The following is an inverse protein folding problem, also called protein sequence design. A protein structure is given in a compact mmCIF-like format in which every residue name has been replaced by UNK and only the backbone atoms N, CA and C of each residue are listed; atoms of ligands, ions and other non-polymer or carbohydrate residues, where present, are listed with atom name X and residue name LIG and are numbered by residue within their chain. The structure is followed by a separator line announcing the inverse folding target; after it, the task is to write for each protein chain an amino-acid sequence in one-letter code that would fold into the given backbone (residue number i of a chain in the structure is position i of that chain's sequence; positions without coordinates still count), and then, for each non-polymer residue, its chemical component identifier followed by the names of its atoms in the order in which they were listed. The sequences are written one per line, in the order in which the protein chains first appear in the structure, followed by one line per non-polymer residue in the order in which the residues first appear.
data_IF_267221399756
#
_entry.id   IF_267221399756
#
_cell.length_a   1.000
_cell.length_b   1.000
_cell.length_c   1.000
_cell.angle_alpha   90.00
_cell.angle_beta   90.00
_cell.angle_gamma   90.00
#
_symmetry.space_group_name_H-M   'P 1'
#
loop_
_entity.id
_entity.type
_entity.pdbx_description
1 polymer ?
#
# COMPACT_ATOMS: atom_id res chain seq x y z
N UNK A 1 13.40 12.40 18.91
CA UNK A 1 13.79 13.59 18.96
C UNK A 1 14.78 14.18 17.43
N UNK A 2 15.68 13.46 17.44
CA UNK A 2 16.74 13.83 16.61
C UNK A 2 16.36 13.26 14.78
N UNK A 3 15.72 12.08 15.23
CA UNK A 3 15.12 11.16 13.99
C UNK A 3 14.27 12.67 13.24
N UNK A 4 13.15 12.92 13.83
CA UNK A 4 12.31 13.64 13.06
C UNK A 4 12.64 14.87 12.60
N UNK A 5 13.65 15.60 13.58
CA UNK A 5 14.60 16.81 12.87
C UNK A 5 15.51 16.46 11.45
N UNK A 6 15.83 15.09 11.65
CA UNK A 6 16.83 14.90 10.10
C UNK A 6 16.02 14.77 9.38
N UNK A 7 14.86 14.31 9.32
CA UNK A 7 13.90 13.59 8.07
C UNK A 7 12.91 15.32 7.74
N UNK A 8 12.72 16.14 8.51
CA UNK A 8 11.75 17.10 8.26
C UNK A 8 12.98 18.08 7.45
N UNK A 9 14.29 18.13 7.55
CA UNK A 9 15.34 18.94 6.87
C UNK A 9 15.85 18.00 5.27
N UNK A 10 15.66 16.88 5.21
CA UNK A 10 15.63 15.78 4.29
C UNK A 10 14.49 16.68 3.03
N UNK A 11 13.26 16.38 4.13
CA UNK A 11 11.99 16.75 3.15
C UNK A 11 11.86 17.89 2.76
N UNK A 12 12.34 19.10 3.47
CA UNK A 12 12.47 20.37 2.90
C UNK A 12 13.43 21.21 1.91
N UNK A 13 14.78 20.22 1.83
CA UNK A 13 15.26 20.03 0.99
C UNK A 13 14.64 19.39 -0.35
N UNK A 14 13.97 18.55 -0.35
CA UNK A 14 13.47 18.12 -1.47
C UNK A 14 12.40 18.72 -2.12
N UNK A 15 11.66 19.28 -1.06
CA UNK A 15 10.44 20.18 -1.96
C UNK A 15 10.94 21.44 -2.47
N UNK A 16 12.35 21.94 -1.80
CA UNK A 16 13.05 23.35 -2.71
C UNK A 16 13.81 22.63 -3.91
N UNK A 17 14.00 21.66 -4.42
CA UNK A 17 14.67 20.90 -4.81
C UNK A 17 13.78 20.54 -5.97
N UNK A 18 12.66 19.92 -5.80
CA UNK A 18 11.14 19.84 -6.57
C UNK A 18 10.45 20.84 -7.21
N UNK A 19 10.19 22.41 -6.38
CA UNK A 19 9.52 23.35 -6.45
C UNK A 19 10.23 23.91 -7.61
N UNK A 20 11.83 24.09 -7.67
CA UNK A 20 12.37 24.91 -8.16
C UNK A 20 11.87 24.42 -10.18
N UNK A 21 12.13 23.00 -9.79
CA UNK A 21 12.29 22.16 -11.49
C UNK A 21 10.54 22.28 -11.73
N UNK A 22 9.64 22.18 -10.77
CA UNK A 22 7.67 22.30 -11.28
C UNK A 22 7.66 23.57 -10.86
N UNK A 23 8.72 24.38 -11.01
CA UNK A 23 8.07 26.31 -10.72
C UNK A 23 6.95 26.69 -10.04
N UNK A 24 7.07 25.63 -8.28
CA UNK A 24 6.12 26.05 -7.19
C UNK A 24 7.16 26.61 -6.36
N UNK A 25 6.24 27.03 -5.37
CA UNK A 25 6.87 27.83 -3.63
C UNK A 25 7.01 26.15 -3.13
N UNK A 26 7.92 25.86 -2.37
CA UNK A 26 8.40 24.45 -1.60
C UNK A 26 7.06 24.08 -0.78
N UNK A 27 6.16 24.92 -0.21
CA UNK A 27 5.11 24.57 0.62
C UNK A 27 3.62 23.79 -0.54
N UNK A 28 3.66 24.68 -1.80
CA UNK A 28 2.49 24.15 -2.70
C UNK A 28 3.26 22.92 -3.41
N UNK A 29 4.18 22.40 -3.22
CA UNK A 29 4.83 21.21 -3.74
C UNK A 29 3.86 19.62 -3.12
N UNK A 30 3.42 19.09 -4.20
CA UNK A 30 2.36 17.95 -4.16
C UNK A 30 3.30 16.92 -4.62
N UNK A 31 3.98 16.10 -3.76
CA UNK A 31 4.95 14.99 -3.94
C UNK A 31 4.23 13.67 -4.90
N UNK A 32 2.94 13.64 -4.12
CA UNK A 32 2.21 12.57 -5.16
C UNK A 32 1.88 12.99 -6.35
N UNK A 33 1.70 14.34 -6.67
CA UNK A 33 0.92 14.66 -8.20
C UNK A 33 2.48 15.11 -9.05
N UNK A 34 3.53 14.85 -8.76
CA UNK A 34 4.71 14.83 -9.15
C UNK A 34 4.95 13.53 -9.42
N UNK A 35 5.31 12.87 -8.57
CA UNK A 35 5.39 11.34 -8.65
C UNK A 35 4.42 10.87 -9.85
N UNK A 36 3.29 10.94 -10.35
CA UNK A 36 2.63 10.26 -10.84
C UNK A 36 2.84 11.05 -12.63
N UNK A 37 3.04 12.31 -12.43
CA UNK A 37 3.34 12.50 -14.02
C UNK A 37 4.84 12.21 -14.02
N UNK A 38 5.71 11.98 -13.29
CA UNK A 38 6.67 11.37 -13.50
C UNK A 38 6.89 9.91 -13.93
N UNK A 39 6.17 9.22 -13.04
CA UNK A 39 6.24 7.68 -13.25
C UNK A 39 5.48 7.56 -14.64
N UNK A 40 4.53 8.01 -14.87
CA UNK A 40 3.90 8.04 -16.18
C UNK A 40 4.31 8.11 -17.07
N UNK A 41 5.84 9.39 -17.48
CA UNK A 41 6.52 9.24 -18.38
C UNK A 41 7.70 8.89 -18.58
N UNK A 42 8.06 8.27 -17.61
CA UNK A 42 9.10 6.57 -17.69
C UNK A 42 8.31 5.63 -18.14
N UNK A 43 7.12 5.17 -17.78
CA UNK A 43 6.35 3.89 -18.16
C UNK A 43 6.23 4.22 -19.85
N UNK A 44 6.05 5.49 -20.50
CA UNK A 44 5.85 5.70 -21.63
C UNK A 44 7.19 6.19 -22.63
N UNK A 45 8.46 5.89 -21.85
CA UNK A 45 9.41 6.34 -22.57
C UNK A 45 10.02 7.62 -22.72
N UNK A 46 9.40 8.70 -22.36
CA UNK A 46 9.04 9.77 -22.52
C UNK A 46 10.37 10.71 -22.02
N UNK A 47 11.19 11.77 -22.76
CA UNK A 47 11.99 12.65 -21.59
C UNK A 47 11.27 12.76 -20.41
N UNK A 48 12.40 13.30 -19.31
CA UNK A 48 11.88 13.39 -18.35
C UNK A 48 12.17 14.99 -18.35
N UNK A 49 11.61 16.06 -17.28
CA UNK A 49 11.86 17.51 -17.37
C UNK A 49 13.60 17.66 -17.24
N UNK A 50 14.00 19.11 -17.75
CA UNK A 50 15.14 19.17 -17.49
C UNK A 50 15.48 19.23 -15.60
N UNK A 51 16.49 18.99 -15.44
CA UNK A 51 17.15 18.70 -14.21
C UNK A 51 16.36 17.77 -13.48
N UNK A 52 15.35 16.67 -13.92
CA UNK A 52 15.34 15.58 -13.11
C UNK A 52 16.44 14.39 -13.29
N UNK A 53 16.69 13.67 -12.42
CA UNK A 53 17.63 13.09 -12.49
C UNK A 53 17.00 11.68 -12.05
N UNK A 54 17.88 10.24 -11.80
CA UNK A 54 17.30 8.91 -10.58
C UNK A 54 17.11 9.31 -9.56
N UNK A 55 18.42 10.23 -9.14
CA UNK A 55 17.91 10.46 -7.65
C UNK A 55 16.90 11.23 -7.19
N UNK A 56 16.51 12.51 -8.07
CA UNK A 56 15.27 13.55 -7.80
C UNK A 56 13.87 12.17 -8.08
N UNK A 57 13.73 11.44 -8.71
CA UNK A 57 12.89 10.43 -8.85
C UNK A 57 13.12 9.59 -7.79
N UNK A 58 13.87 9.14 -7.00
CA UNK A 58 13.87 8.38 -5.85
C UNK A 58 13.70 9.12 -4.74
N UNK A 59 13.74 10.46 -4.53
CA UNK A 59 13.17 11.26 -3.88
C UNK A 59 11.93 11.64 -3.58
N UNK A 60 11.43 12.07 -4.93
CA UNK A 60 10.25 11.80 -5.45
C UNK A 60 9.35 10.86 -4.82
N UNK A 61 9.83 9.95 -5.13
CA UNK A 61 9.03 8.27 -4.51
C UNK A 61 9.29 8.31 -3.50
N UNK A 62 10.33 8.52 -2.39
CA UNK A 62 10.08 8.22 -1.73
C UNK A 62 9.12 9.42 -0.35
N UNK A 63 9.51 10.50 -1.02
CA UNK A 63 8.29 11.68 -0.06
C UNK A 63 6.76 11.41 -0.74
N UNK A 64 6.64 10.47 -1.93
CA UNK A 64 5.19 10.59 -1.87
C UNK A 64 5.17 9.51 -1.00
N UNK A 65 5.04 8.46 -0.98
CA UNK A 65 4.85 7.18 -0.13
C UNK A 65 4.71 7.54 1.14
N UNK A 66 6.08 8.65 2.05
CA UNK A 66 5.88 9.51 2.94
C UNK A 66 4.66 10.09 3.17
N UNK A 67 4.21 10.64 2.27
CA UNK A 67 3.12 11.90 2.45
C UNK A 67 2.10 10.95 2.65
N UNK A 68 1.84 9.62 2.21
CA UNK A 68 0.72 8.94 2.13
C UNK A 68 0.54 7.63 3.56
N UNK A 69 2.09 7.39 3.61
CA UNK A 69 1.82 6.58 4.82
C UNK A 69 1.64 7.62 5.96
N UNK A 70 2.21 9.03 6.24
CA UNK A 70 1.77 10.39 7.27
C UNK A 70 0.38 10.16 7.05
N UNK A 71 -0.70 10.23 6.34
CA UNK A 71 -2.33 10.11 6.24
C UNK A 71 -2.97 8.79 6.74
N UNK A 72 -1.75 7.66 6.77
CA UNK A 72 -2.60 6.48 7.17
C UNK A 72 -1.79 6.57 8.85
N UNK A 73 -1.29 7.49 9.11
CA UNK A 73 -0.67 7.40 10.52
C UNK A 73 0.17 6.27 10.68
N UNK A 74 1.06 5.75 9.84
CA UNK A 74 2.19 4.62 9.87
C UNK A 74 3.56 5.67 9.84
N UNK A 75 4.21 5.23 11.13
CA UNK A 75 5.28 6.10 10.48
C UNK A 75 6.47 5.09 10.04
N UNK A 76 7.80 5.68 9.62
CA UNK A 76 8.80 4.76 9.23
C UNK A 76 9.50 3.58 9.48
N UNK A 77 9.02 3.10 11.47
CA UNK A 77 9.37 2.15 12.15
C UNK A 77 8.22 1.15 12.03
N UNK A 78 7.19 1.45 11.39
CA UNK A 78 5.77 0.21 11.69
C UNK A 78 5.19 0.59 13.17
N UNK A 79 5.63 1.75 13.90
CA UNK A 79 4.73 2.18 15.19
C UNK A 79 3.79 2.63 14.56
N UNK A 80 2.30 1.99 15.66
CA UNK A 80 1.71 2.80 14.92
C UNK A 80 0.43 3.14 16.12
N UNK A 81 0.88 4.32 16.17
CA UNK A 81 0.22 5.24 17.52
C UNK A 81 -1.00 5.66 17.27
N UNK A 82 -1.80 5.88 16.25
CA UNK A 82 -3.19 5.64 16.68
C UNK A 82 -4.01 5.28 15.32
N UNK A 83 -4.29 3.50 15.51
CA UNK A 83 -4.13 2.89 14.14
C UNK A 83 -5.42 2.60 13.70
N UNK A 84 -6.95 2.61 14.11
CA UNK A 84 -7.96 2.28 13.79
C UNK A 84 -8.92 2.80 13.45
N UNK A 85 -8.74 4.28 13.47
CA UNK A 85 -10.20 5.52 12.90
C UNK A 85 -9.43 5.52 11.81
N UNK A 86 -8.10 5.70 11.49
CA UNK A 86 -7.86 6.13 9.85
C UNK A 86 -8.02 4.91 8.64
N UNK A 87 -7.71 4.03 9.43
CA UNK A 87 -7.68 2.54 8.59
C UNK A 87 -9.21 2.13 8.65
N UNK A 88 -9.88 2.13 10.08
CA UNK A 88 -11.27 1.62 9.50
C UNK A 88 -12.55 2.40 8.72
N UNK A 89 -11.86 3.63 9.09
CA UNK A 89 -12.69 4.43 7.40
C UNK A 89 -12.21 4.69 6.37
N UNK A 90 -10.80 4.67 6.10
CA UNK A 90 -10.11 4.38 4.86
C UNK A 90 -10.64 2.88 4.32
N UNK A 91 -10.48 1.83 4.57
CA UNK A 91 -10.49 0.50 4.06
C UNK A 91 -11.32 -0.55 5.30
N UNK A 92 -11.59 -0.44 6.44
CA UNK A 92 -12.63 -0.92 6.94
C UNK A 92 -13.57 -1.48 6.45
N UNK A 93 -14.45 -0.58 5.71
CA UNK A 93 -15.36 -0.94 4.95
C UNK A 93 -15.06 -2.55 3.99
N UNK A 94 -13.88 -2.23 3.05
CA UNK A 94 -13.45 -2.93 2.28
C UNK A 94 -13.20 -4.65 2.54
N UNK A 95 -12.59 -4.33 3.64
CA UNK A 95 -11.82 -5.63 5.03
C UNK A 95 -13.47 -6.01 5.29
N UNK A 96 -14.51 -5.80 5.38
CA UNK A 96 -15.73 -6.01 6.61
C UNK A 96 -15.76 -6.49 4.96
N UNK A 97 -16.22 -5.73 4.38
CA UNK A 97 -16.93 -7.50 2.97
C UNK A 97 -16.43 -8.15 2.60
N UNK A 98 -15.04 -8.30 2.36
CA UNK A 98 -13.91 -9.51 1.93
C UNK A 98 -14.67 -10.52 2.91
N UNK A 99 -13.97 -10.31 4.25
CA UNK A 99 -15.30 -10.82 5.12
C UNK A 99 -16.28 -11.63 5.44
N UNK A 100 -17.46 -10.57 5.17
CA UNK A 100 -18.47 -11.03 5.12
C UNK A 100 -18.74 -12.11 4.13
N UNK A 101 -18.32 -11.93 2.67
CA UNK A 101 -18.12 -12.87 1.71
C UNK A 101 -17.32 -14.45 1.61
N UNK A 102 -16.19 -14.32 2.96
CA UNK A 102 -15.65 -15.58 3.05
C UNK A 102 -16.53 -16.31 3.84
N UNK A 103 -16.89 -15.51 5.04
CA UNK A 103 -18.11 -16.53 5.74
C UNK A 103 -19.32 -16.76 5.30
N UNK A 104 -19.89 -15.92 4.34
CA UNK A 104 -21.12 -16.16 3.55
C UNK A 104 -20.52 -17.73 2.30
N UNK A 105 -19.47 -17.94 2.14
CA UNK A 105 -19.35 -18.86 1.38
C UNK A 105 -18.43 -20.15 2.29
N UNK A 106 -18.49 -20.09 3.34
CA UNK A 106 -18.25 -20.94 4.38
C UNK A 106 -19.59 -21.86 5.28
N UNK A 107 -20.35 -20.78 5.16
CA UNK A 107 -21.64 -21.21 5.44
C UNK A 107 -22.71 -21.88 4.35
N UNK A 108 -22.23 -21.50 2.80
CA UNK A 108 -22.99 -21.82 1.57
C UNK A 108 -22.49 -23.34 1.37
N UNK A 109 -23.58 -24.19 0.68
CA UNK A 109 -23.46 -25.87 -0.18
C UNK A 109 -22.17 -25.91 -1.02
N UNK A 110 -21.20 -26.32 -1.51
CA UNK A 110 -20.60 -26.33 -2.88
C UNK A 110 -20.91 -26.23 -3.87
N UNK A 111 -21.07 -25.32 -4.46
CA UNK A 111 -21.48 -24.89 -5.72
C UNK A 111 -22.44 -23.61 -5.71
N UNK A 112 -22.94 -23.29 -4.54
CA UNK A 112 -24.14 -22.33 -4.41
C UNK A 112 -23.29 -20.83 -4.66
N UNK A 113 -22.17 -20.49 -3.77
CA UNK A 113 -21.28 -19.22 -4.25
C UNK A 113 -20.71 -19.17 -5.02
N UNK A 114 -20.30 -17.67 -5.58
CA UNK A 114 -19.39 -17.54 -6.50
C UNK A 114 -18.10 -17.46 -5.67
N UNK A 115 -16.60 -17.98 -6.92
CA UNK A 115 -15.91 -18.74 -6.57
C UNK A 115 -14.65 -17.99 -6.20
N UNK A 116 -14.80 -16.22 -6.92
CA UNK A 116 -14.04 -15.22 -7.58
C UNK A 116 -14.95 -14.12 -7.12
N UNK A 117 -14.22 -13.65 -6.69
CA UNK A 117 -14.46 -11.67 -6.20
C UNK A 117 -13.20 -10.97 -6.97
N UNK A 118 -13.49 -10.18 -7.98
CA UNK A 118 -12.80 -9.44 -8.07
C UNK A 118 -13.07 -7.74 -8.08
N UNK A 119 -11.79 -7.17 -7.39
CA UNK A 119 -12.46 -5.30 -7.50
C UNK A 119 -11.36 -4.86 -7.78
N UNK A 120 -11.56 -4.03 -8.78
CA UNK A 120 -10.62 -3.10 -9.44
C UNK A 120 -10.52 -2.08 -8.32
N UNK A 121 -9.05 -1.61 -8.19
CA UNK A 121 -9.21 -0.41 -6.63
C UNK A 121 -7.95 0.21 -7.60
N UNK A 122 -7.57 1.08 -6.55
CA UNK A 122 -6.76 2.18 -6.97
C UNK A 122 -5.16 1.46 -5.73
N UNK A 123 -3.93 2.26 -6.02
CA UNK A 123 -2.92 2.20 -4.99
C UNK A 123 -3.06 2.92 -3.70
N UNK A 124 -4.45 4.41 -3.31
CA UNK A 124 -4.70 4.73 -2.61
C UNK A 124 -5.72 3.69 -1.65
N UNK A 125 -6.30 2.71 -2.47
CA UNK A 125 -7.07 1.68 -1.32
C UNK A 125 -5.90 0.38 -1.12
N UNK A 126 -4.88 -0.13 -1.67
CA UNK A 126 -3.49 -1.32 -1.81
C UNK A 126 -2.94 -0.86 -0.77
N UNK A 127 -2.45 0.69 -0.52
CA UNK A 127 -1.39 0.65 0.62
C UNK A 127 -2.38 0.91 1.98
N UNK A 128 -3.33 1.78 1.86
CA UNK A 128 -4.26 1.44 3.40
C UNK A 128 -4.44 -0.19 3.60
N UNK A 129 -4.90 -1.12 2.89
CA UNK A 129 -5.25 -2.42 3.11
C UNK A 129 -3.69 -2.82 3.25
N UNK A 130 -2.82 -3.24 3.18
CA UNK A 130 -1.73 -3.75 2.91
C UNK A 130 -1.37 -3.16 4.37
N UNK A 131 -1.09 -2.12 5.16
CA UNK A 131 -1.08 -1.67 6.53
C UNK A 131 -1.22 -1.96 7.28
N UNK A 132 -3.42 -1.98 7.14
CA UNK A 132 -3.90 -2.90 7.89
C UNK A 132 -3.70 -4.29 7.83
N UNK A 133 -3.44 -4.94 7.02
CA UNK A 133 -2.92 -6.27 7.05
C UNK A 133 -1.31 -6.54 8.14
N UNK A 134 -0.60 -5.18 8.29
CA UNK A 134 0.75 -5.42 8.31
C UNK A 134 1.59 -5.60 7.49
N UNK A 135 1.43 -5.76 6.04
CA UNK A 135 1.98 -6.07 5.11
C UNK A 135 2.78 -5.37 4.09
N UNK A 136 2.19 -3.77 4.85
CA UNK A 136 3.03 -2.24 4.05
C UNK A 136 4.46 -2.44 4.10
N UNK A 137 5.05 -2.40 2.90
CA UNK A 137 6.94 -2.22 2.71
C UNK A 137 6.98 -0.89 2.59
N UNK A 138 6.25 0.11 2.76
CA UNK A 138 6.73 1.28 2.49
C UNK A 138 7.08 1.96 0.80
N UNK A 139 6.61 0.79 -0.08
CA UNK A 139 6.73 1.16 -1.52
C UNK A 139 5.54 1.60 -2.10
N UNK A 140 5.61 2.26 -2.88
CA UNK A 140 3.82 2.83 -3.57
C UNK A 140 4.06 1.14 -4.45
N UNK A 141 2.79 0.83 -4.59
CA UNK A 141 1.81 -0.38 -5.40
C UNK A 141 2.18 -0.11 -7.25
N UNK A 142 3.11 -0.79 -8.05
CA UNK A 142 3.42 -0.25 -9.19
C UNK A 142 2.22 -0.45 -9.94
N UNK A 143 2.06 -0.48 -11.34
CA UNK A 143 0.91 -0.52 -12.30
C UNK A 143 0.63 -1.91 -12.33
N UNK A 144 -1.21 -2.16 -12.37
CA UNK A 144 -1.08 -3.51 -12.28
C UNK A 144 -0.85 -4.47 -10.93
N UNK A 145 -0.30 -3.64 -10.08
CA UNK A 145 0.05 -4.67 -8.78
C UNK A 145 -1.75 -4.90 -8.40
N UNK A 146 -1.50 -6.24 -7.66
CA UNK A 146 -2.53 -6.83 -6.87
C UNK A 146 -2.53 -7.40 -5.38
N UNK A 147 -3.52 -7.93 -4.77
CA UNK A 147 -3.40 -8.92 -3.86
C UNK A 147 -4.75 -9.84 -4.47
N UNK A 148 -4.06 -10.95 -3.72
CA UNK A 148 -5.23 -12.09 -3.52
C UNK A 148 -5.46 -12.39 -1.78
N UNK A 149 -6.87 -13.06 -1.74
CA UNK A 149 -7.39 -13.66 -0.29
C UNK A 149 -7.75 -14.57 -1.29
N UNK A 150 -6.89 -16.08 -1.06
CA UNK A 150 -7.49 -17.06 -1.01
C UNK A 150 -7.89 -18.09 0.32
N UNK A 151 -8.76 -18.45 0.06
CA UNK A 151 -9.28 -19.27 1.53
C UNK A 151 -9.62 -20.98 0.75
N UNK A 152 -9.05 -21.57 1.45
CA UNK A 152 -8.77 -23.08 1.85
C UNK A 152 -9.74 -23.96 2.92
N UNK A 153 -10.54 -24.56 2.17
CA UNK A 153 -11.40 -25.81 3.22
C UNK A 153 -10.96 -27.07 3.23
N UNK A 154 -9.69 -27.60 4.24
CA UNK A 154 -9.18 -28.91 4.64
C UNK A 154 -10.47 -30.10 5.11
N UNK A 155 -10.76 -31.07 4.70
CA UNK A 155 -11.61 -31.91 4.67
C UNK A 155 -10.45 -33.04 5.46
N UNK A 156 -10.88 -32.85 7.09
CA UNK A 156 -10.10 -34.02 8.14
C UNK A 156 -10.32 -35.40 7.43
N UNK A 157 -11.24 -36.09 6.60
CA UNK A 157 -11.29 -36.85 6.31
C UNK A 157 -10.61 -38.03 5.71
N UNK A 158 -9.75 -37.38 4.65
CA UNK A 158 -9.04 -37.28 3.03
C UNK A 158 -7.41 -37.26 3.95
N UNK A 159 -7.12 -36.64 5.58
CA UNK A 159 -5.71 -36.29 5.55
C UNK A 159 -5.17 -36.86 6.84
N UNK A 160 -5.78 -37.99 7.37
CA UNK A 160 -5.42 -38.82 8.35
C UNK A 160 -3.96 -39.26 8.39
N UNK A 161 -3.07 -38.24 7.75
CA UNK A 161 -1.52 -38.86 7.81
C UNK A 161 -0.37 -38.11 8.77
N UNK A 162 -1.18 -36.66 8.99
CA UNK A 162 0.00 -35.68 10.07
C UNK A 162 -0.96 -34.99 10.96
N UNK A 163 -0.58 -34.79 11.95
CA UNK A 163 -0.89 -33.50 12.73
C UNK A 163 -0.99 -32.87 12.69
N UNK A 164 -1.46 -31.58 12.70
CA UNK A 164 -1.34 -29.74 12.14
C UNK A 164 0.31 -29.15 13.57
N UNK A 165 0.91 -28.41 12.82
CA UNK A 165 2.08 -27.98 13.60
C UNK A 165 1.79 -26.24 12.89
N UNK A 166 2.21 -25.47 14.37
CA UNK A 166 2.34 -23.80 14.27
C UNK A 166 2.84 -23.16 12.84
N UNK A 167 3.76 -24.19 12.73
CA UNK A 167 4.62 -23.89 11.11
C UNK A 167 3.58 -23.99 9.59
N UNK A 168 2.62 -25.10 10.04
CA UNK A 168 1.24 -24.81 9.12
C UNK A 168 0.92 -23.57 8.67
N UNK A 169 0.99 -22.62 8.75
CA UNK A 169 0.59 -21.19 9.05
C UNK A 169 1.31 -20.76 8.07
N UNK A 170 0.97 -20.43 6.09
CA UNK A 170 1.54 -19.60 5.70
C UNK A 170 0.65 -18.25 5.31
N UNK A 171 0.82 -17.08 5.42
CA UNK A 171 0.40 -16.33 4.78
C UNK A 171 1.46 -15.91 3.84
N UNK A 172 0.77 -16.17 2.42
CA UNK A 172 1.75 -15.46 1.07
C UNK A 172 1.05 -14.48 0.81
N UNK A 173 1.10 -13.50 0.74
CA UNK A 173 0.96 -12.47 0.15
C UNK A 173 1.80 -11.81 -1.20
#
# INVERSE_FOLDING_TARGET
SHYRHSKELRDGDARRGVGRIIGKAPEDVNFVGVRDALVARVAHKLPLPRGVDGKLLDEVERAAVDQVARLLWVDEAGAHAYKDESLTLGVGRLLGHILRRIDARMKQPQGAAPRLFLYSAHDTTLMPLLTALGEFDSAWPDFCSWVAVEVFVWDRVASSKRPWREDDVWLRL
#
